data_IF_459985522457
#
_entry.id   IF_459985522457
#
_cell.length_a   1.000
_cell.length_b   1.000
_cell.length_c   1.000
_cell.angle_alpha   90.00
_cell.angle_beta   90.00
_cell.angle_gamma   90.00
#
_symmetry.space_group_name_H-M   'P 1'
#
loop_
_entity.id
_entity.type
_entity.pdbx_description
1 polymer ?
#
# COMPACT_ATOMS: atom_id res chain seq x y z
N UNK A 1 -8.40 17.41 -21.06
CA UNK A 1 -8.85 16.75 -20.75
C UNK A 1 -8.76 15.03 -20.15
N UNK A 2 -8.83 14.91 -19.07
CA UNK A 2 -8.18 13.87 -17.83
C UNK A 2 -9.44 12.99 -18.12
N UNK A 3 -8.56 11.61 -19.22
CA UNK A 3 -9.65 10.52 -19.27
C UNK A 3 -10.25 9.32 -17.75
N UNK A 4 -11.80 9.55 -17.74
CA UNK A 4 -11.79 8.99 -16.03
C UNK A 4 -11.59 7.10 -16.49
N UNK A 5 -10.40 6.62 -15.96
CA UNK A 5 -10.46 5.47 -15.97
C UNK A 5 -10.45 4.86 -14.60
N UNK A 6 -11.79 3.84 -14.87
CA UNK A 6 -11.88 3.60 -13.23
C UNK A 6 -11.02 2.63 -12.89
N UNK A 7 -10.45 2.88 -11.58
CA UNK A 7 -9.54 2.49 -10.53
C UNK A 7 -10.75 1.82 -9.26
N UNK A 8 -10.56 0.31 -9.71
CA UNK A 8 -11.09 -1.01 -8.90
C UNK A 8 -9.95 -1.43 -8.25
N UNK A 9 -9.32 -2.25 -7.31
CA UNK A 9 -9.07 -3.24 -6.78
C UNK A 9 -9.08 -3.93 -6.90
N UNK A 10 -9.17 -5.09 -7.35
CA UNK A 10 -9.13 -6.78 -7.69
C UNK A 10 -8.62 -7.33 -6.44
N UNK A 11 -9.15 -7.80 -5.63
CA UNK A 11 -8.06 -9.08 -4.50
C UNK A 11 -8.77 -10.08 -5.35
N UNK A 12 -7.85 -11.52 -5.93
CA UNK A 12 -8.02 -11.88 -7.08
C UNK A 12 -8.89 -12.80 -6.75
N UNK A 13 -10.40 -13.69 -7.50
CA UNK A 13 -10.94 -14.93 -7.08
C UNK A 13 -10.47 -15.89 -7.30
N UNK A 14 -9.08 -16.05 -7.08
CA UNK A 14 -8.01 -17.06 -7.43
C UNK A 14 -7.31 -17.31 -5.91
N UNK A 15 -6.96 -18.66 -5.96
CA UNK A 15 -6.43 -19.18 -4.93
C UNK A 15 -4.77 -18.59 -4.81
N UNK A 16 -4.85 -17.95 -3.33
CA UNK A 16 -3.51 -17.72 -3.68
C UNK A 16 -1.86 -18.76 -4.14
N UNK A 17 -1.15 -18.02 -4.60
CA UNK A 17 -0.18 -18.29 -5.38
C UNK A 17 1.10 -18.94 -4.60
N UNK A 18 1.41 -21.05 -5.33
CA UNK A 18 2.17 -21.67 -4.98
C UNK A 18 3.52 -21.02 -5.50
N UNK A 19 4.63 -20.67 -5.02
CA UNK A 19 5.70 -20.62 -5.41
C UNK A 19 6.21 -19.29 -6.24
N UNK A 20 6.47 -19.54 -7.72
CA UNK A 20 6.81 -18.36 -8.80
C UNK A 20 5.56 -17.77 -9.55
N UNK A 21 5.25 -16.26 -9.42
CA UNK A 21 4.46 -15.28 -10.25
C UNK A 21 3.81 -16.28 -11.65
N UNK A 22 3.12 -16.80 -11.85
CA UNK A 22 2.53 -17.39 -12.93
C UNK A 22 1.59 -16.76 -14.10
N UNK A 23 0.66 -15.79 -13.59
CA UNK A 23 -0.07 -14.79 -14.12
C UNK A 23 1.32 -13.47 -14.69
N UNK A 24 1.28 -12.95 -16.29
CA UNK A 24 1.56 -11.54 -16.32
C UNK A 24 1.20 -10.91 -15.63
N UNK A 25 1.62 -9.19 -16.06
CA UNK A 25 1.11 -7.88 -15.73
C UNK A 25 -0.43 -7.97 -16.31
N UNK A 26 -1.30 -7.45 -15.16
CA UNK A 26 -2.60 -7.43 -15.90
C UNK A 26 -2.70 -6.49 -17.38
N UNK A 27 -3.45 -6.31 -18.09
CA UNK A 27 -3.27 -5.52 -18.91
C UNK A 27 -4.99 -4.93 -18.65
N UNK A 28 -4.42 -3.48 -18.47
CA UNK A 28 -5.45 -2.52 -18.23
C UNK A 28 -6.00 -2.45 -17.16
N UNK A 29 -5.78 -2.83 -15.76
CA UNK A 29 -5.85 -2.75 -14.45
C UNK A 29 -5.14 -1.67 -13.94
N UNK A 30 -6.15 -0.32 -13.74
CA UNK A 30 -5.52 0.45 -12.99
C UNK A 30 -5.45 0.00 -11.43
N UNK A 31 -4.10 0.26 -10.83
CA UNK A 31 -4.04 -0.69 -10.10
C UNK A 31 -3.94 0.78 -8.66
N UNK A 32 -4.49 1.05 -7.59
CA UNK A 32 -4.59 2.18 -6.98
C UNK A 32 -3.24 2.51 -6.44
N UNK A 33 -2.75 2.69 -6.74
CA UNK A 33 -1.20 3.82 -6.90
C UNK A 33 -1.62 4.30 -5.00
N UNK A 34 -0.39 4.05 -4.29
CA UNK A 34 -0.03 4.75 -3.13
C UNK A 34 0.49 6.22 -3.08
N UNK A 35 -0.98 6.96 -2.41
CA UNK A 35 -0.82 8.27 -2.36
C UNK A 35 0.31 8.96 -0.97
N UNK A 36 1.40 9.53 -1.63
CA UNK A 36 1.82 10.26 -1.02
C UNK A 36 1.29 10.87 0.56
N UNK A 37 2.33 10.70 1.63
CA UNK A 37 1.81 11.44 2.73
C UNK A 37 1.85 13.02 2.65
N UNK A 38 2.87 13.47 2.03
CA UNK A 38 3.12 15.07 1.97
C UNK A 38 2.18 15.03 1.03
N UNK A 39 1.34 14.67 0.24
CA UNK A 39 0.08 15.82 -0.13
C UNK A 39 -0.97 15.82 0.82
N UNK A 40 -1.07 15.14 1.48
CA UNK A 40 -2.18 15.29 2.79
C UNK A 40 -2.62 16.64 3.38
N UNK A 41 -3.59 17.14 3.41
CA UNK A 41 -4.06 18.61 4.12
C UNK A 41 -3.91 18.06 5.38
N UNK A 42 -2.98 19.19 5.96
CA UNK A 42 -3.06 19.82 7.35
C UNK A 42 -4.56 20.29 7.89
N UNK A 43 -5.18 19.75 8.44
CA UNK A 43 -6.48 20.05 8.75
C UNK A 43 -6.45 21.06 10.30
N UNK A 44 -5.95 22.27 9.78
CA UNK A 44 -6.34 23.31 10.72
C UNK A 44 -7.52 23.44 10.94
N UNK A 45 -8.18 23.71 12.07
CA UNK A 45 -9.40 24.22 12.33
C UNK A 45 -9.79 25.87 12.40
N UNK A 46 -10.20 26.36 11.27
CA UNK A 46 -10.28 27.67 11.37
C UNK A 46 -11.67 28.18 11.05
N UNK A 47 -12.07 29.09 12.57
CA UNK A 47 -13.47 29.67 12.76
C UNK A 47 -14.50 29.78 11.49
N UNK A 48 -16.19 30.55 11.78
CA UNK A 48 -17.11 29.91 10.88
C UNK A 48 -17.01 31.21 10.16
N UNK A 49 -16.90 31.19 9.22
CA UNK A 49 -17.29 31.57 7.72
C UNK A 49 -18.09 31.20 6.62
N UNK A 50 -18.46 31.48 5.55
CA UNK A 50 -19.34 30.45 4.35
C UNK A 50 -17.55 30.17 3.80
N UNK A 51 -16.65 30.56 3.42
CA UNK A 51 -15.13 30.31 3.68
C UNK A 51 -15.08 29.10 4.13
N UNK A 52 -15.69 29.01 5.75
CA UNK A 52 -15.39 27.93 6.17
C UNK A 52 -16.09 26.61 6.11
N UNK A 53 -16.82 26.95 5.11
CA UNK A 53 -18.31 25.98 4.79
C UNK A 53 -17.64 25.27 4.00
N UNK A 54 -16.78 25.76 2.90
CA UNK A 54 -16.40 25.16 1.42
C UNK A 54 -14.84 24.59 1.89
N UNK A 55 -14.19 25.21 2.55
CA UNK A 55 -12.79 24.45 3.74
C UNK A 55 -13.39 23.76 4.53
N UNK A 56 -14.83 23.10 4.75
CA UNK A 56 -15.16 22.15 5.94
C UNK A 56 -15.87 21.22 4.80
N UNK A 57 -16.31 20.98 3.44
CA UNK A 57 -16.48 20.36 2.68
C UNK A 57 -15.34 19.85 1.97
N UNK A 58 -14.21 20.69 1.86
CA UNK A 58 -12.93 20.28 1.07
C UNK A 58 -12.15 19.20 2.10
N UNK A 59 -11.86 19.92 3.28
CA UNK A 59 -11.51 19.31 4.64
C UNK A 59 -12.38 17.76 4.83
N UNK A 60 -13.90 17.70 4.50
CA UNK A 60 -14.36 16.76 4.89
C UNK A 60 -14.61 15.50 3.68
N UNK A 61 -14.02 16.11 2.18
CA UNK A 61 -13.52 15.18 1.05
C UNK A 61 -12.60 14.97 1.39
N UNK A 62 -11.33 15.50 2.02
CA UNK A 62 -10.09 15.15 2.14
C UNK A 62 -9.73 13.86 2.74
N UNK A 63 -10.63 14.45 3.91
CA UNK A 63 -10.94 13.71 5.56
C UNK A 63 -11.34 12.01 4.72
N UNK A 64 -12.07 11.91 3.97
CA UNK A 64 -12.95 10.94 3.57
C UNK A 64 -11.71 10.48 2.61
N UNK A 65 -11.37 10.84 1.42
CA UNK A 65 -10.03 10.16 0.84
C UNK A 65 -8.70 9.82 1.85
N UNK A 66 -8.30 10.33 2.84
CA UNK A 66 -7.78 9.70 3.82
C UNK A 66 -7.97 9.09 4.53
N UNK A 67 -9.60 8.81 4.82
CA UNK A 67 -10.23 7.46 5.40
C UNK A 67 -9.97 6.32 4.77
N UNK A 68 -10.61 6.50 3.61
CA UNK A 68 -10.51 5.25 2.63
C UNK A 68 -9.14 5.23 2.46
N UNK A 69 -7.68 5.57 2.20
CA UNK A 69 -6.66 5.59 2.16
C UNK A 69 -5.79 4.50 3.25
N UNK A 70 -6.35 4.43 4.48
CA UNK A 70 -6.09 4.19 5.29
C UNK A 70 -6.58 2.57 5.44
N UNK A 71 -7.22 2.26 4.40
CA UNK A 71 -7.90 0.63 4.38
C UNK A 71 -6.89 -0.53 3.29
N UNK A 72 -6.99 -1.15 3.85
CA UNK A 72 -6.29 -2.52 2.92
C UNK A 72 -6.66 -2.25 1.45
N UNK A 73 -6.04 -2.31 0.16
CA UNK A 73 -6.50 -1.88 -0.82
C UNK A 73 -7.69 -2.65 -1.27
N UNK A 74 -8.02 -4.13 -1.30
CA UNK A 74 -9.46 -4.49 -1.35
C UNK A 74 -10.58 -4.15 -0.93
N UNK A 75 -10.18 -4.03 0.96
CA UNK A 75 -11.18 -3.06 1.97
C UNK A 75 -11.63 -1.58 0.94
N UNK A 76 -11.02 -1.11 0.62
CA UNK A 76 -11.41 0.35 -0.12
C UNK A 76 -12.24 0.21 -1.43
N UNK A 77 -11.71 -1.05 -1.93
CA UNK A 77 -12.24 -0.88 -3.68
C UNK A 77 -13.49 -1.73 -3.67
N UNK A 78 -14.02 -2.53 -2.19
CA UNK A 78 -15.40 -2.85 -2.27
C UNK A 78 -15.92 -1.90 -1.19
N UNK A 79 -15.41 -1.24 -0.68
CA UNK A 79 -16.16 0.48 0.24
C UNK A 79 -16.66 1.07 -0.84
N UNK A 80 -15.85 1.75 -2.03
CA UNK A 80 -15.90 2.82 -2.86
C UNK A 80 -17.02 1.63 -4.06
N UNK A 81 -16.99 0.27 -3.84
CA UNK A 81 -18.26 0.09 -5.05
C UNK A 81 -19.51 0.35 -4.54
N UNK A 82 -19.78 -0.52 -3.13
CA UNK A 82 -20.46 -1.05 -2.32
C UNK A 82 -21.35 0.62 -1.68
N UNK A 83 -20.40 1.18 -1.07
CA UNK A 83 -21.03 2.58 -0.35
C UNK A 83 -20.94 3.69 -1.01
N UNK A 84 -20.15 4.01 -1.74
CA UNK A 84 -19.78 5.13 -2.85
C UNK A 84 -20.56 5.15 -4.00
N UNK A 85 -20.73 3.74 -4.61
CA UNK A 85 -21.27 3.45 -5.91
C UNK A 85 -22.40 2.95 -6.24
N UNK A 86 -22.97 2.17 -5.14
CA UNK A 86 -24.39 1.72 -4.51
C UNK A 86 -24.01 -0.16 -5.35
N UNK A 87 -22.83 -0.49 -5.94
CA UNK A 87 -23.26 -1.86 -6.19
C UNK A 87 -23.58 -2.36 -5.32
N UNK A 88 -24.19 -3.84 -5.71
CA UNK A 88 -24.13 -4.94 -4.78
C UNK A 88 -23.23 -5.62 -4.48
N UNK A 89 -23.42 -6.68 -3.35
CA UNK A 89 -22.37 -7.13 -2.91
C UNK A 89 -22.25 -8.07 -4.17
N UNK A 90 -22.60 -8.57 -4.98
CA UNK A 90 -22.89 -9.29 -6.17
C UNK A 90 -22.13 -9.48 -7.10
N UNK A 91 -22.33 -8.02 -7.60
CA UNK A 91 -21.74 -7.30 -8.68
C UNK A 91 -20.43 -6.56 -8.20
N UNK A 92 -20.31 -6.77 -6.80
CA UNK A 92 -18.90 -6.28 -7.22
C UNK A 92 -17.77 -7.76 -6.86
N UNK A 93 -18.62 -8.32 -6.53
CA UNK A 93 -17.98 -9.45 -6.24
C UNK A 93 -17.39 -10.44 -7.58
N UNK A 94 -18.33 -10.24 -8.22
CA UNK A 94 -18.32 -10.66 -9.73
C UNK A 94 -17.13 -9.50 -10.44
N UNK A 95 -16.66 -8.38 -10.16
CA UNK A 95 -15.98 -7.56 -10.78
C UNK A 95 -14.33 -7.82 -9.86
N UNK A 96 -14.78 -7.61 -8.78
CA UNK A 96 -13.08 -8.08 -8.11
C UNK A 96 -12.90 -8.91 -7.77
N UNK A 97 -13.41 -10.32 -8.56
CA UNK A 97 -12.90 -11.55 -8.41
C UNK A 97 -13.20 -11.72 -7.02
N UNK A 98 -14.41 -13.14 -6.99
CA UNK A 98 -14.46 -14.04 -5.15
C UNK A 98 -15.81 -14.00 -5.12
N UNK A 99 -16.04 -14.37 -3.77
CA UNK A 99 -17.23 -14.59 -3.43
C UNK A 99 -18.43 -13.80 -2.88
N UNK A 100 -19.80 -13.49 -2.86
CA UNK A 100 -20.20 -12.21 -2.12
C UNK A 100 -19.94 -12.07 -0.27
N UNK A 101 -19.47 -13.30 -0.31
CA UNK A 101 -19.26 -13.81 1.61
C UNK A 101 -17.72 -13.01 1.62
N UNK A 102 -16.34 -13.00 0.54
CA UNK A 102 -16.02 -12.40 0.32
C UNK A 102 -15.91 -11.08 0.67
N UNK A 103 -16.49 -10.15 -0.65
CA UNK A 103 -16.80 -8.87 -0.77
C UNK A 103 -17.59 -8.31 1.30
N UNK A 104 -18.30 -9.21 1.55
CA UNK A 104 -19.23 -8.54 2.62
C UNK A 104 -18.44 -8.44 3.79
N UNK A 105 -17.35 -9.88 4.03
CA UNK A 105 -16.14 -9.99 5.02
C UNK A 105 -15.49 -8.28 4.66
N UNK A 106 -14.50 -8.24 3.49
CA UNK A 106 -13.84 -6.99 3.48
C UNK A 106 -14.32 -5.59 3.72
N UNK A 107 -16.07 -5.54 3.24
CA UNK A 107 -16.75 -4.64 3.37
C UNK A 107 -17.10 -4.19 5.11
N UNK A 108 -17.46 -5.34 5.57
CA UNK A 108 -17.64 -5.28 7.34
C UNK A 108 -15.83 -5.00 8.07
N UNK A 109 -14.72 -5.36 7.27
CA UNK A 109 -13.25 -4.77 7.83
C UNK A 109 -13.11 -3.34 7.88
N UNK A 110 -13.86 -3.05 6.22
CA UNK A 110 -13.42 -1.63 6.16
C UNK A 110 -14.59 -0.78 6.79
N UNK A 111 -15.32 -0.97 7.40
CA UNK A 111 -16.51 -0.43 8.09
C UNK A 111 -15.79 -0.28 9.79
N UNK A 112 -15.23 -1.42 10.16
CA UNK A 112 -14.85 -1.20 11.65
C UNK A 112 -13.50 -0.88 11.59
N UNK A 113 -12.29 -0.77 10.46
CA UNK A 113 -11.14 -0.14 10.41
C UNK A 113 -11.97 1.80 10.55
N UNK A 114 -12.74 1.81 9.45
CA UNK A 114 -13.40 2.90 9.52
C UNK A 114 -14.37 3.56 10.95
N UNK A 115 -14.74 2.94 11.83
CA UNK A 115 -15.17 3.09 12.86
C UNK A 115 -14.41 3.47 14.10
N UNK A 116 -13.44 2.68 14.68
CA UNK A 116 -12.21 2.23 15.04
C UNK A 116 -11.60 3.74 14.94
N UNK A 117 -11.22 4.51 13.74
CA UNK A 117 -10.71 5.39 13.43
C UNK A 117 -11.22 6.66 13.20
N UNK A 118 -12.33 6.78 13.23
CA UNK A 118 -12.99 7.81 12.90
C UNK A 118 -14.20 7.69 14.07
N UNK A 119 -14.19 7.73 15.47
CA UNK A 119 -15.43 7.53 16.32
C UNK A 119 -15.62 8.77 16.10
N UNK A 120 -17.04 9.18 15.63
CA UNK A 120 -17.97 10.74 15.47
C UNK A 120 -17.75 11.10 13.90
N UNK A 121 -16.95 10.42 12.76
CA UNK A 121 -16.99 10.68 11.64
C UNK A 121 -16.43 12.22 11.77
N UNK A 122 -15.82 12.28 11.99
CA UNK A 122 -14.36 13.51 11.83
C UNK A 122 -13.36 12.66 11.94
N UNK A 123 -12.17 13.18 10.81
CA UNK A 123 -10.74 12.32 10.63
C UNK A 123 -9.87 12.78 12.72
N UNK A 124 -9.45 11.61 13.12
CA UNK A 124 -8.54 11.78 13.71
C UNK A 124 -7.58 11.77 12.90
N UNK A 125 -6.86 13.45 13.02
CA UNK A 125 -5.32 13.41 13.18
C UNK A 125 -4.27 12.41 13.48
N UNK A 126 -4.15 11.19 12.51
CA UNK A 126 -4.30 9.90 12.76
C UNK A 126 -2.90 10.38 14.17
N UNK A 127 -2.58 10.06 14.98
CA UNK A 127 -1.03 10.37 15.99
C UNK A 127 0.01 9.87 15.36
N UNK A 128 1.00 10.65 15.70
CA UNK A 128 2.86 10.78 15.21
C UNK A 128 3.01 9.19 15.14
N UNK A 129 3.71 8.67 14.43
CA UNK A 129 4.23 7.70 14.10
C UNK A 129 4.47 6.63 15.74
N UNK A 130 3.98 5.47 16.18
CA UNK A 130 4.48 4.84 17.50
C UNK A 130 5.63 4.57 16.93
N UNK A 131 6.17 4.53 18.60
CA UNK A 131 7.93 4.02 18.12
C UNK A 131 8.46 2.83 17.85
N UNK A 132 7.10 2.10 17.77
CA UNK A 132 6.74 0.69 17.22
C UNK A 132 6.80 0.64 16.29
N UNK A 133 5.93 1.37 14.84
CA UNK A 133 6.59 1.45 13.74
C UNK A 133 7.42 1.96 13.44
N UNK A 134 8.00 2.93 14.14
CA UNK A 134 9.58 3.64 13.75
C UNK A 134 10.82 2.14 13.91
N UNK A 135 10.60 1.91 14.67
CA UNK A 135 11.33 0.44 15.38
C UNK A 135 11.32 -0.92 14.16
N UNK A 136 9.57 -1.15 13.94
CA UNK A 136 9.37 -1.16 12.57
C UNK A 136 10.21 -1.35 11.67
N UNK A 137 10.02 -0.45 11.21
CA UNK A 137 10.33 0.38 9.62
C UNK A 137 12.01 0.53 9.79
N UNK A 138 12.32 0.80 10.90
CA UNK A 138 14.05 0.63 10.97
C UNK A 138 14.63 -0.99 10.70
N UNK A 139 13.61 -1.93 11.04
CA UNK A 139 14.22 -3.04 11.26
C UNK A 139 14.25 -3.34 9.45
N UNK A 140 12.98 -3.23 9.20
CA UNK A 140 12.79 -3.98 7.41
C UNK A 140 13.77 -3.10 7.08
N UNK A 141 14.14 -1.90 7.08
CA UNK A 141 14.95 -1.06 6.13
C UNK A 141 16.34 -1.87 6.15
N UNK A 142 16.91 -2.56 7.51
CA UNK A 142 18.30 -3.19 8.01
C UNK A 142 17.92 -4.52 6.94
N UNK A 143 16.90 -5.37 7.15
CA UNK A 143 16.58 -6.31 6.72
C UNK A 143 17.45 -6.39 4.77
N UNK A 144 16.42 -4.89 4.31
CA UNK A 144 16.71 -5.42 2.48
C UNK A 144 18.52 -4.99 2.58
N UNK A 145 18.53 -3.71 2.65
CA UNK A 145 20.16 -3.70 2.33
C UNK A 145 20.93 -4.36 2.93
N UNK A 146 21.27 -5.04 4.33
CA UNK A 146 21.79 -6.78 4.55
C UNK A 146 21.23 -7.62 3.58
N UNK A 147 20.41 -8.07 2.63
CA UNK A 147 19.60 -8.59 1.72
C UNK A 147 19.48 -10.25 2.78
N UNK A 148 19.44 -9.84 4.05
CA UNK A 148 18.67 -11.02 4.92
C UNK A 148 16.94 -10.95 4.59
N UNK A 149 16.43 -12.05 3.61
CA UNK A 149 15.53 -12.58 3.77
C UNK A 149 14.99 -13.32 4.62
N UNK A 150 15.38 -14.19 5.93
CA UNK A 150 14.76 -14.54 6.78
C UNK A 150 14.76 -13.44 7.96
N UNK A 151 15.62 -12.71 8.49
CA UNK A 151 15.02 -11.54 8.97
C UNK A 151 14.41 -10.42 8.75
N UNK A 152 13.81 -10.52 7.31
CA UNK A 152 12.66 -10.12 6.41
C UNK A 152 11.12 -10.65 6.71
N UNK A 153 11.75 -12.12 7.10
CA UNK A 153 10.11 -12.78 7.11
C UNK A 153 9.92 -12.76 8.61
N UNK A 154 10.95 -12.98 9.52
CA UNK A 154 10.98 -12.51 10.97
C UNK A 154 9.74 -11.84 11.61
N UNK A 155 9.85 -10.24 10.23
CA UNK A 155 8.64 -9.31 10.69
C UNK A 155 7.29 -9.68 10.49
N UNK A 156 7.40 -10.54 9.48
CA UNK A 156 5.82 -10.60 8.82
C UNK A 156 4.92 -11.07 10.41
N UNK A 157 3.85 -11.07 9.92
CA UNK A 157 2.85 -12.25 10.56
C UNK A 157 2.74 -12.95 10.33
N UNK A 158 2.08 -14.57 11.41
CA UNK A 158 2.06 -15.69 10.63
C UNK A 158 0.92 -15.85 9.13
N UNK A 159 0.14 -15.29 9.30
CA UNK A 159 -1.03 -15.25 8.22
C UNK A 159 -0.84 -13.46 7.73
N UNK A 160 0.82 -13.53 7.62
CA UNK A 160 0.45 -11.87 6.68
C UNK A 160 0.29 -11.84 5.52
N UNK A 161 -0.54 -10.86 4.42
CA UNK A 161 -0.73 -10.97 3.02
C UNK A 161 0.50 -10.28 2.34
N UNK A 162 0.96 -10.43 1.11
CA UNK A 162 1.82 -9.60 0.08
C UNK A 162 0.76 -9.49 -0.72
N UNK A 163 1.00 -8.55 -1.49
CA UNK A 163 0.53 -8.25 -2.74
C UNK A 163 1.39 -7.32 -3.71
N UNK A 164 1.86 -8.06 -5.29
CA UNK A 164 2.54 -7.01 -5.89
C UNK A 164 2.06 -6.03 -7.18
N UNK A 165 1.15 -5.20 -6.84
CA UNK A 165 1.07 -4.85 -8.14
C UNK A 165 2.12 -4.15 -8.83
N UNK A 166 1.85 -4.38 -9.95
CA UNK A 166 0.77 -4.88 -11.09
C UNK A 166 0.17 -6.41 -11.54
N UNK A 167 0.93 -6.96 -10.67
CA UNK A 167 0.64 -8.51 -10.78
C UNK A 167 -0.61 -8.71 -9.82
N UNK A 168 -1.23 -9.96 -10.50
CA UNK A 168 -2.32 -10.45 -9.92
C UNK A 168 -2.26 -11.72 -8.72
N UNK A 169 -0.93 -12.34 -8.78
CA UNK A 169 -0.44 -13.27 -7.72
C UNK A 169 -0.31 -12.24 -6.20
N UNK A 170 -1.09 -12.83 -5.10
CA UNK A 170 -0.83 -12.58 -3.99
C UNK A 170 -0.63 -13.45 -2.96
N UNK A 171 0.34 -14.07 -1.94
CA UNK A 171 0.59 -14.66 -1.11
C UNK A 171 0.15 -14.73 0.26
N UNK A 172 -0.36 -15.54 0.96
CA UNK A 172 -0.70 -15.48 2.58
C UNK A 172 0.28 -16.72 3.29
N UNK A 173 0.69 -15.82 4.60
CA UNK A 173 1.38 -16.56 5.11
C UNK A 173 2.72 -16.40 5.21
N UNK A 174 3.56 -16.61 6.08
CA UNK A 174 5.07 -16.35 6.19
C UNK A 174 5.63 -17.45 5.06
N UNK A 175 5.53 -18.57 5.39
CA UNK A 175 5.90 -19.71 4.38
C UNK A 175 5.70 -19.11 2.81
N UNK A 176 4.76 -19.19 2.49
CA UNK A 176 4.36 -18.21 0.80
C UNK A 176 5.37 -17.12 0.46
N UNK A 177 4.94 -16.27 1.64
CA UNK A 177 5.88 -15.01 1.00
C UNK A 177 7.58 -15.37 1.26
N UNK A 178 8.14 -16.29 1.97
CA UNK A 178 9.24 -16.11 1.92
C UNK A 178 9.89 -17.07 0.61
N UNK A 179 8.70 -18.41 -0.16
CA UNK A 179 9.66 -19.31 -0.69
C UNK A 179 9.44 -18.19 -2.12
N UNK A 180 8.41 -17.11 -2.10
CA UNK A 180 8.69 -16.10 -3.37
C UNK A 180 9.44 -15.49 -3.03
N UNK A 181 9.37 -14.88 -2.25
CA UNK A 181 10.82 -13.74 -2.40
C UNK A 181 12.40 -14.48 -2.19
N UNK A 182 12.45 -15.69 -1.84
CA UNK A 182 13.61 -16.56 -1.96
C UNK A 182 13.87 -17.00 -4.03
N UNK A 183 12.54 -16.52 -4.32
CA UNK A 183 13.10 -16.99 -5.84
C UNK A 183 13.81 -15.98 -6.43
N UNK A 184 12.86 -14.80 -6.32
CA UNK A 184 13.62 -13.06 -6.90
C UNK A 184 14.58 -12.50 -5.91
N UNK A 185 15.11 -13.01 -4.56
CA UNK A 185 15.85 -11.75 -4.43
C UNK A 185 16.96 -11.28 -4.92
N UNK A 186 17.86 -12.96 -5.46
CA UNK A 186 19.01 -12.85 -6.19
C UNK A 186 18.70 -12.41 -7.59
N UNK A 187 18.11 -11.47 -8.39
CA UNK A 187 17.86 -10.84 -9.19
C UNK A 187 19.13 -9.45 -9.20
N UNK A 188 19.19 -9.03 -7.85
CA UNK A 188 19.85 -7.84 -7.46
C UNK A 188 21.28 -8.08 -6.77
N UNK A 189 22.32 -6.89 -7.23
CA UNK A 189 23.48 -7.30 -6.30
C UNK A 189 23.57 -6.78 -5.16
N UNK A 190 22.32 -5.74 -5.07
CA UNK A 190 22.39 -5.22 -3.83
C UNK A 190 20.73 -3.98 -3.62
N UNK A 191 20.24 -4.08 -2.29
CA UNK A 191 19.59 -2.85 -2.52
C UNK A 191 20.00 -1.79 -1.59
N UNK A 192 19.25 -0.17 -1.84
CA UNK A 192 19.65 0.55 -0.74
C UNK A 192 17.94 1.23 -0.36
N UNK A 193 17.19 1.55 1.26
CA UNK A 193 16.21 1.46 1.49
C UNK A 193 15.93 2.98 1.88
N UNK A 194 15.08 3.61 1.45
CA UNK A 194 15.01 5.09 1.60
C UNK A 194 13.00 5.13 2.56
N UNK A 195 13.54 5.19 3.82
CA UNK A 195 11.93 5.22 4.70
C UNK A 195 11.60 6.44 4.05
N UNK A 196 9.77 6.63 3.53
CA UNK A 196 9.12 7.17 3.21
C UNK A 196 7.62 6.69 4.11
N UNK A 197 6.60 7.42 3.58
CA UNK A 197 5.46 7.42 3.49
C UNK A 197 4.05 7.28 2.58
N UNK A 198 3.07 6.61 2.40
CA UNK A 198 2.24 6.21 1.80
C UNK A 198 0.67 6.16 2.49
N UNK A 199 -0.28 6.51 2.39
CA UNK A 199 -1.53 6.26 2.46
C UNK A 199 -1.61 6.23 4.06
N UNK A 200 -0.95 7.00 4.87
CA UNK A 200 -0.91 7.31 6.51
C UNK A 200 -0.17 5.89 6.95
N UNK A 201 0.73 5.72 6.54
CA UNK A 201 1.31 4.51 6.53
C UNK A 201 3.01 4.13 6.59
N UNK A 202 3.31 3.51 7.44
CA UNK A 202 4.97 3.40 7.10
C UNK A 202 5.29 2.50 5.53
N UNK A 203 5.89 3.52 4.49
CA UNK A 203 6.24 3.48 3.32
C UNK A 203 8.00 3.35 3.10
N UNK A 204 8.41 2.05 2.74
CA UNK A 204 10.15 2.30 1.88
C UNK A 204 10.17 1.99 0.34
N UNK A 205 10.98 3.66 0.08
CA UNK A 205 11.40 3.07 -1.52
C UNK A 205 12.51 2.49 -1.38
N UNK A 206 12.43 1.33 -2.56
CA UNK A 206 14.07 0.60 -2.89
C UNK A 206 14.70 0.65 -3.89
N UNK A 207 15.60 1.27 -3.67
CA UNK A 207 16.90 1.45 -4.71
C UNK A 207 17.39 -0.43 -5.10
N UNK A 208 17.37 -0.78 -6.72
CA UNK A 208 18.34 -2.11 -6.60
C UNK A 208 19.64 -1.33 -7.21
N UNK A 209 20.65 -2.58 -7.29
CA UNK A 209 22.09 -2.29 -8.22
C UNK A 209 22.15 -3.53 -8.58
N UNK A 210 22.26 -3.65 -9.55
CA UNK A 210 22.11 -4.86 -10.88
C UNK A 210 23.63 -5.25 -10.88
N UNK A 211 23.85 -6.52 -11.42
CA UNK A 211 25.04 -6.94 -11.31
C UNK A 211 26.20 -6.40 -12.40
N UNK A 212 25.67 -5.88 -13.36
CA UNK A 212 26.71 -5.01 -14.32
C UNK A 212 26.33 -3.58 -14.33
N UNK A 213 25.32 -2.92 -13.54
CA UNK A 213 25.34 -1.49 -13.25
C UNK A 213 25.63 -0.74 -11.98
N UNK A 214 26.60 0.45 -12.09
CA UNK A 214 27.06 0.08 -10.55
C UNK A 214 26.04 1.12 -9.96
N UNK A 215 24.65 1.57 -10.94
CA UNK A 215 23.64 2.86 -10.31
C UNK A 215 22.64 1.84 -9.56
N UNK A 216 22.04 2.88 -8.77
CA UNK A 216 21.51 2.55 -7.82
C UNK A 216 20.25 3.25 -8.28
N UNK A 217 19.30 2.31 -8.88
CA UNK A 217 18.16 2.35 -9.84
C UNK A 217 16.77 2.61 -9.02
N UNK A 218 15.72 3.23 -9.07
CA UNK A 218 14.13 2.94 -8.39
C UNK A 218 13.14 1.82 -8.73
N UNK A 219 13.51 0.75 -8.20
CA UNK A 219 12.97 -0.04 -8.27
C UNK A 219 11.08 -1.01 -7.73
N UNK A 220 11.02 -0.11 -6.69
CA UNK A 220 10.12 -0.13 -5.90
C UNK A 220 9.29 0.40 -4.81
N UNK A 221 7.86 1.02 -4.86
CA UNK A 221 7.92 1.09 -3.44
C UNK A 221 7.33 0.14 -2.90
N UNK A 222 7.28 0.38 -1.22
CA UNK A 222 6.73 -0.77 -0.30
C UNK A 222 5.85 0.05 0.92
N UNK A 223 4.41 -0.54 0.43
CA UNK A 223 3.58 -0.05 1.71
C UNK A 223 3.43 -0.70 2.97
N UNK A 224 3.74 -1.05 4.26
CA UNK A 224 3.56 -1.97 5.18
C UNK A 224 2.53 -1.30 6.00
N UNK A 225 1.58 -2.47 6.58
CA UNK A 225 0.39 -2.72 7.16
C UNK A 225 1.10 -3.03 8.73
N UNK A 226 1.54 -2.31 9.78
CA UNK A 226 1.91 -2.49 11.08
C UNK A 226 0.55 -2.92 11.72
N UNK A 227 0.88 -4.23 12.63
CA UNK A 227 0.10 -4.59 13.49
C UNK A 227 0.70 -4.57 15.04
N UNK A 228 0.94 -4.58 16.27
CA UNK A 228 1.50 -5.24 17.54
C UNK A 228 2.93 -5.46 16.84
N UNK A 229 3.65 -4.86 16.03
CA UNK A 229 4.99 -4.81 15.73
C UNK A 229 5.68 -5.70 15.17
N UNK A 230 4.79 -6.28 13.91
CA UNK A 230 4.75 -7.59 13.14
C UNK A 230 4.06 -6.44 11.88
N UNK A 231 4.25 -6.61 10.61
CA UNK A 231 3.73 -6.68 9.15
C UNK A 231 2.51 -7.31 9.11
N UNK A 232 1.35 -6.96 9.23
CA UNK A 232 0.45 -7.85 8.81
C UNK A 232 -0.54 -7.88 7.21
N UNK A 233 0.09 -7.13 6.31
CA UNK A 233 0.27 -6.86 4.85
C UNK A 233 1.17 -6.28 4.60
N UNK A 234 1.48 -6.17 3.07
CA UNK A 234 2.88 -5.92 2.61
C UNK A 234 2.47 -5.99 1.03
N UNK A 235 2.43 -4.46 0.58
CA UNK A 235 1.98 -4.10 -0.72
C UNK A 235 3.47 -3.63 -1.71
N UNK A 236 3.56 -4.35 -2.64
CA UNK A 236 4.88 -3.98 -2.99
C UNK A 236 4.53 -3.83 -4.44
N UNK A 237 4.61 -2.37 -4.77
CA UNK A 237 4.85 -1.85 -6.12
C UNK A 237 6.05 -1.79 -7.22
N UNK A 238 5.59 -2.70 -8.10
CA UNK A 238 7.48 -3.18 -8.93
C UNK A 238 6.68 -2.43 -10.12
N UNK A 239 7.73 -2.61 -11.21
CA UNK A 239 8.24 -2.65 -12.64
C UNK A 239 6.80 -2.71 -13.26
N UNK A 240 6.02 -2.02 -14.60
CA UNK A 240 6.70 -0.89 -14.61
C UNK A 240 5.78 0.57 -13.65
N UNK A 241 4.90 0.07 -12.80
CA UNK A 241 4.22 1.68 -12.00
C UNK A 241 5.43 1.92 -10.57
N UNK A 242 6.09 0.97 -10.18
CA UNK A 242 6.72 1.28 -9.05
C UNK A 242 7.73 2.55 -9.17
N UNK A 243 8.63 2.63 -10.21
CA UNK A 243 9.84 3.28 -10.54
C UNK A 243 8.74 4.54 -10.71
N UNK A 244 7.77 4.75 -11.50
CA UNK A 244 7.20 5.53 -11.78
C UNK A 244 6.93 6.92 -10.57
N UNK A 245 6.39 6.12 -9.44
CA UNK A 245 6.26 6.13 -8.08
C UNK A 245 6.97 7.62 -7.94
N UNK A 246 8.17 7.25 -7.72
CA UNK A 246 9.30 7.70 -6.96
C UNK A 246 9.20 9.40 -6.83
N UNK A 247 9.35 9.89 -8.21
CA UNK A 247 8.73 11.03 -8.24
C UNK A 247 7.34 12.44 -7.75
N UNK A 248 6.55 11.45 -7.31
CA UNK A 248 5.04 11.40 -6.51
C UNK A 248 6.21 11.70 -5.24
N UNK A 249 6.86 11.12 -5.36
CA UNK A 249 7.26 10.86 -3.39
C UNK A 249 8.43 11.79 -3.52
N UNK A 250 8.58 12.54 -4.12
CA UNK A 250 10.06 13.42 -3.99
C UNK A 250 11.21 12.82 -3.87
N UNK A 251 11.19 11.72 -4.70
CA UNK A 251 12.33 10.85 -4.10
C UNK A 251 13.07 10.88 -5.68
N UNK A 252 14.87 10.79 -5.52
CA UNK A 252 15.61 11.00 -7.52
C UNK A 252 14.96 9.18 -8.52
N UNK A 253 14.99 8.94 -9.55
CA UNK A 253 14.90 8.01 -10.29
C UNK A 253 16.54 7.01 -9.85
N UNK A 254 17.25 7.83 -9.59
CA UNK A 254 18.90 7.07 -9.34
C UNK A 254 19.05 7.43 -8.31
N UNK A 255 19.45 6.85 -7.26
CA UNK A 255 20.12 7.19 -6.11
C UNK A 255 21.28 7.60 -5.90
N UNK A 256 21.89 8.81 -5.63
CA UNK A 256 22.84 9.47 -5.08
C UNK A 256 23.09 9.97 -3.62
N UNK A 257 23.97 8.93 -2.92
CA UNK A 257 24.47 9.55 -1.39
C UNK A 257 24.57 10.91 -1.48
N UNK A 258 24.06 11.39 -0.56
CA UNK A 258 23.63 12.57 -0.17
C UNK A 258 25.58 13.27 0.56
N UNK A 259 25.72 14.41 -0.47
CA UNK A 259 26.49 15.05 -0.28
C UNK A 259 26.96 15.38 1.58
N UNK A 260 27.85 15.17 2.39
CA UNK A 260 27.99 14.85 4.19
C UNK A 260 28.28 16.19 4.33
#
# INVERSE_FOLDING_TARGET
ARSSARRILEEPARPSTEGRAAAGPAAELAWLEPYPDAELPDLADGAPGPEARYETREAVRLAFVAAIQLLPPRQRAVLLLCDVLGWSALEAAQLLGGSTASVNSALQRARATLGERFPKGRPLQRARPSPDEDLLLERYIRTWEAANLDGFVELLREDATYHMPPWHDWYQGRQAIHDFFKAVWNNYAGYRAVATRANSQPAVAIYAQRFHDPEWRAQSLHVIEPAEGRITALTVYVGPVGPDLFAAFGLPPVWTEPEA
#
